data_IF_088318567187
#
_entry.id   IF_088318567187
#
_cell.length_a   1.000
_cell.length_b   1.000
_cell.length_c   1.000
_cell.angle_alpha   90.00
_cell.angle_beta   90.00
_cell.angle_gamma   90.00
#
_symmetry.space_group_name_H-M   'P 1'
#
loop_
_entity.id
_entity.type
_entity.pdbx_description
1 polymer ?
#
# COMPACT_ATOMS: atom_id res chain seq x y z
N UNK A 1 17.63 1.97 5.62
CA UNK A 1 18.95 0.52 5.28
C UNK A 1 18.44 -1.20 5.87
N UNK A 2 18.19 -0.83 4.51
CA UNK A 2 17.91 -2.62 4.71
C UNK A 2 18.75 -3.23 5.32
N UNK A 3 18.50 -4.01 6.41
CA UNK A 3 19.60 -5.15 7.12
C UNK A 3 19.78 -6.02 6.36
N UNK A 4 20.67 -6.60 5.93
CA UNK A 4 21.23 -8.07 5.38
C UNK A 4 20.65 -8.68 6.03
N UNK A 5 19.65 -9.43 5.93
CA UNK A 5 19.76 -11.16 6.86
C UNK A 5 20.99 -11.90 6.60
N UNK A 6 21.92 -11.75 6.92
CA UNK A 6 22.92 -12.95 6.53
C UNK A 6 22.74 -13.94 7.21
N UNK A 7 21.36 -14.84 7.03
CA UNK A 7 20.98 -16.29 7.39
C UNK A 7 20.98 -16.99 6.47
N UNK A 8 22.25 -17.72 6.26
CA UNK A 8 22.67 -18.68 5.14
C UNK A 8 21.65 -19.96 5.01
N UNK A 9 20.35 -19.74 4.03
CA UNK A 9 19.38 -21.12 4.29
C UNK A 9 20.40 -22.16 4.10
N UNK A 10 19.94 -23.02 4.83
CA UNK A 10 20.88 -24.67 4.76
C UNK A 10 20.37 -24.91 2.87
N UNK A 11 21.71 -25.39 2.77
CA UNK A 11 21.88 -26.21 1.03
C UNK A 11 20.86 -26.84 0.81
N UNK A 12 20.03 -28.28 1.52
CA UNK A 12 19.60 -28.89 1.13
C UNK A 12 17.77 -28.31 0.20
N UNK A 13 18.00 -26.85 0.83
CA UNK A 13 16.48 -26.57 -0.16
C UNK A 13 15.95 -25.87 -1.23
N UNK A 14 17.68 -25.96 -1.84
CA UNK A 14 17.86 -25.43 -2.93
C UNK A 14 17.63 -26.41 -4.26
N UNK A 15 16.85 -27.54 -4.40
CA UNK A 15 16.60 -28.63 -5.17
C UNK A 15 15.20 -28.66 -5.97
N UNK A 16 14.03 -27.92 -4.64
CA UNK A 16 12.80 -27.76 -5.85
C UNK A 16 12.21 -26.72 -5.61
N UNK A 17 11.78 -26.37 -6.95
CA UNK A 17 10.89 -25.00 -7.44
C UNK A 17 9.34 -25.45 -6.12
N UNK A 18 9.60 -24.29 -5.59
CA UNK A 18 8.29 -24.36 -4.44
C UNK A 18 7.54 -24.67 -5.35
N UNK A 19 6.33 -24.89 -4.66
CA UNK A 19 5.04 -24.46 -5.81
C UNK A 19 3.43 -23.59 -4.77
N UNK A 20 2.63 -22.83 -5.89
CA UNK A 20 2.00 -22.53 -5.02
C UNK A 20 0.92 -23.21 -3.95
N UNK A 21 0.87 -23.39 -2.82
CA UNK A 21 0.21 -23.93 -1.60
C UNK A 21 1.21 -24.38 -0.74
N UNK A 22 2.80 -24.43 -0.98
CA UNK A 22 3.51 -25.02 -0.07
C UNK A 22 3.68 -24.06 1.23
N UNK A 23 4.07 -24.38 2.12
CA UNK A 23 3.99 -24.05 3.19
C UNK A 23 5.48 -24.15 4.18
N UNK A 24 6.14 -23.15 4.45
CA UNK A 24 7.73 -23.36 5.10
C UNK A 24 7.46 -22.95 6.39
N UNK A 25 7.62 -23.36 7.68
CA UNK A 25 7.82 -23.26 8.27
C UNK A 25 9.44 -22.49 8.99
N UNK A 26 9.27 -21.36 10.28
CA UNK A 26 10.43 -20.53 10.86
C UNK A 26 9.97 -20.55 12.03
N UNK A 27 11.34 -20.28 12.83
CA UNK A 27 11.10 -20.03 14.11
C UNK A 27 10.13 -18.97 14.74
N UNK A 28 9.89 -18.06 14.30
CA UNK A 28 8.92 -17.24 14.78
C UNK A 28 7.70 -16.99 13.73
N UNK A 29 7.42 -17.83 12.79
CA UNK A 29 6.08 -17.82 11.94
C UNK A 29 6.22 -18.91 10.56
N UNK A 30 5.82 -18.62 9.76
CA UNK A 30 5.73 -19.59 8.06
C UNK A 30 5.34 -18.32 7.20
N UNK A 31 5.81 -19.10 5.94
CA UNK A 31 5.65 -18.37 4.87
C UNK A 31 5.02 -19.37 3.93
N UNK A 32 3.93 -18.94 3.03
CA UNK A 32 2.92 -19.59 2.06
C UNK A 32 2.68 -19.11 0.71
N UNK A 33 3.76 -19.88 -0.27
CA UNK A 33 3.70 -19.83 -1.68
C UNK A 33 2.36 -19.90 -1.99
N UNK A 34 1.69 -18.68 -3.14
CA UNK A 34 1.00 -18.64 -3.53
C UNK A 34 1.30 -18.90 -5.41
N UNK A 35 2.34 -18.51 -5.38
CA UNK A 35 2.73 -19.08 -7.13
C UNK A 35 4.51 -19.51 -7.22
N UNK A 36 4.86 -20.45 -7.71
CA UNK A 36 4.50 -20.26 -8.86
C UNK A 36 3.17 -20.90 -9.72
N UNK A 37 2.79 -20.82 -10.80
CA UNK A 37 1.43 -21.23 -11.69
C UNK A 37 0.35 -20.10 -10.66
N UNK A 38 -0.19 -19.32 -11.11
CA UNK A 38 -0.58 -18.20 -10.53
C UNK A 38 -2.19 -18.39 -9.95
N UNK A 39 -2.42 -19.21 -9.44
CA UNK A 39 -3.73 -20.03 -9.29
C UNK A 39 -4.93 -18.92 -8.38
N UNK A 40 -6.15 -19.07 -8.39
CA UNK A 40 -7.06 -18.60 -7.76
C UNK A 40 -6.75 -18.16 -6.57
N UNK A 41 -7.31 -17.46 -5.41
CA UNK A 41 -7.29 -17.48 -3.91
C UNK A 41 -8.37 -17.19 -3.54
N UNK A 42 -9.71 -16.95 -4.24
CA UNK A 42 -11.29 -16.14 -4.38
C UNK A 42 -11.29 -15.16 -3.18
N UNK A 43 -10.00 -14.70 -3.19
CA UNK A 43 -10.17 -13.32 -1.78
C UNK A 43 -10.46 -11.87 -2.86
N UNK A 44 -11.13 -11.01 -2.27
CA UNK A 44 -11.28 -9.40 -2.98
C UNK A 44 -9.81 -9.02 -3.25
N UNK A 45 -9.83 -8.72 -4.70
CA UNK A 45 -8.18 -7.93 -4.94
C UNK A 45 -8.41 -6.78 -4.09
N UNK A 46 -7.38 -6.16 -3.82
CA UNK A 46 -7.08 -5.20 -3.15
C UNK A 46 -5.85 -4.34 -3.21
N UNK A 47 -5.58 -3.32 -3.79
CA UNK A 47 -4.11 -3.10 -4.26
C UNK A 47 -3.68 -1.30 -4.27
N UNK A 48 -3.43 -0.85 -3.01
CA UNK A 48 -3.31 0.62 -2.77
C UNK A 48 -2.05 0.81 -3.34
N UNK A 49 -1.02 0.04 -3.55
CA UNK A 49 0.32 0.55 -4.09
C UNK A 49 0.45 -0.48 -5.58
N UNK A 50 -0.51 -0.46 -6.18
CA UNK A 50 -0.57 -0.34 -7.31
C UNK A 50 -0.91 1.45 -8.07
N UNK A 51 0.05 1.61 -8.83
CA UNK A 51 0.47 3.05 -9.52
C UNK A 51 -0.73 3.11 -10.70
N UNK A 52 0.37 3.11 -11.73
CA UNK A 52 -0.71 3.31 -13.65
C UNK A 52 -1.39 1.84 -13.25
N UNK A 53 -2.46 1.46 -14.23
CA UNK A 53 -3.30 -0.23 -14.72
C UNK A 53 -3.26 0.87 -15.86
N UNK A 54 -3.15 0.03 -17.17
CA UNK A 54 -4.08 0.22 -18.44
C UNK A 54 -4.48 -1.15 -18.80
N UNK A 55 -4.53 -1.14 -19.89
CA UNK A 55 -4.70 -2.62 -21.07
C UNK A 55 -3.52 -2.98 -21.30
N UNK A 56 -2.65 -2.76 -21.10
CA UNK A 56 -1.03 -3.07 -21.25
C UNK A 56 -0.21 -3.88 -20.60
N UNK A 57 0.11 -2.47 -19.41
CA UNK A 57 0.67 -2.64 -18.33
C UNK A 57 -0.05 -2.37 -16.87
N UNK A 58 0.59 -2.90 -15.55
CA UNK A 58 0.48 -2.43 -14.11
C UNK A 58 2.11 -2.11 -13.79
N UNK A 59 2.11 -1.13 -13.41
CA UNK A 59 2.83 -0.71 -12.17
C UNK A 59 2.77 -0.98 -10.77
N UNK A 60 3.66 -1.59 -10.22
CA UNK A 60 3.53 -2.21 -8.70
C UNK A 60 4.82 -1.50 -8.24
N UNK A 61 4.66 -1.26 -6.93
CA UNK A 61 5.73 -0.86 -6.09
C UNK A 61 5.89 1.02 -5.66
N UNK A 62 5.36 1.95 -6.60
CA UNK A 62 5.57 3.20 -6.59
C UNK A 62 3.13 3.92 -6.41
N UNK A 63 2.60 3.39 -5.18
CA UNK A 63 1.45 4.14 -5.28
C UNK A 63 1.37 5.57 -5.54
N UNK A 64 0.28 6.23 -5.40
CA UNK A 64 0.12 7.70 -5.62
C UNK A 64 0.58 8.21 -4.02
N UNK A 65 1.00 10.34 -4.52
CA UNK A 65 0.78 9.91 -2.80
C UNK A 65 -0.21 10.38 -2.48
N UNK A 66 -0.49 10.20 -0.72
CA UNK A 66 -2.16 10.15 -0.54
C UNK A 66 -1.72 11.86 0.83
N UNK A 67 -3.20 12.14 0.31
CA UNK A 67 -3.37 13.58 0.88
C UNK A 67 -2.98 13.49 2.44
N UNK A 68 -3.24 12.11 3.13
CA UNK A 68 -2.78 12.38 4.76
C UNK A 68 -0.99 12.29 4.93
N UNK A 69 -0.28 12.66 4.15
CA UNK A 69 1.10 12.59 4.11
C UNK A 69 1.18 14.36 4.16
N UNK A 70 0.74 15.37 3.38
CA UNK A 70 0.94 16.31 3.52
C UNK A 70 0.12 16.86 4.82
N UNK A 71 -1.18 16.39 5.25
CA UNK A 71 -2.02 16.39 6.62
C UNK A 71 -1.24 16.86 7.38
N UNK A 72 -0.05 15.64 7.89
CA UNK A 72 1.02 15.52 8.85
C UNK A 72 2.09 16.39 8.47
N UNK A 73 2.52 16.67 7.36
CA UNK A 73 3.80 17.69 7.19
C UNK A 73 3.62 18.84 7.25
N UNK A 74 2.23 19.23 7.38
CA UNK A 74 1.69 20.60 7.16
C UNK A 74 0.80 20.89 8.92
N UNK A 75 -0.15 19.90 8.68
CA UNK A 75 -1.17 19.76 9.84
C UNK A 75 -0.32 19.81 11.27
N UNK A 76 0.35 18.78 11.47
CA UNK A 76 0.90 18.50 12.31
C UNK A 76 2.06 19.36 13.23
N UNK A 77 2.61 20.04 12.51
CA UNK A 77 3.23 21.33 13.32
C UNK A 77 1.98 22.50 13.53
N UNK A 78 1.42 22.63 13.04
CA UNK A 78 0.36 24.29 12.60
C UNK A 78 -0.50 23.59 13.93
N UNK A 79 -1.57 22.73 14.02
CA UNK A 79 -2.05 22.01 15.09
C UNK A 79 -1.05 21.70 16.08
N UNK A 80 0.04 20.96 16.63
CA UNK A 80 0.27 21.27 17.75
C UNK A 80 0.97 22.90 18.37
N UNK A 81 1.46 23.39 17.63
CA UNK A 81 1.46 25.09 17.71
C UNK A 81 0.46 26.03 18.29
N UNK A 82 -0.35 25.54 17.63
CA UNK A 82 -2.02 25.91 17.71
C UNK A 82 -2.72 25.52 19.49
N UNK A 83 -2.32 24.19 19.30
CA UNK A 83 -3.03 23.53 20.69
C UNK A 83 -2.23 24.39 21.84
N UNK A 84 -0.43 24.18 21.38
CA UNK A 84 0.14 24.65 22.91
C UNK A 84 -0.07 25.96 23.39
N UNK A 85 -0.41 27.18 22.33
CA UNK A 85 -0.85 28.29 21.64
C UNK A 85 -2.10 28.67 22.85
N UNK A 86 -3.35 28.02 22.54
CA UNK A 86 -4.74 28.34 22.30
C UNK A 86 -5.41 27.79 23.32
N UNK A 87 -4.78 26.29 23.80
CA UNK A 87 -6.01 25.10 24.37
C UNK A 87 -5.20 24.73 25.75
N UNK A 88 -3.93 24.86 25.93
CA UNK A 88 -3.21 24.42 27.00
C UNK A 88 -3.55 25.76 28.47
N UNK A 89 -3.35 26.71 27.83
CA UNK A 89 -3.43 28.35 28.85
C UNK A 89 -4.98 27.83 29.42
N UNK A 90 -5.79 27.80 28.53
CA UNK A 90 -7.16 27.79 29.16
C UNK A 90 -7.94 26.52 30.03
N UNK A 91 -6.63 25.29 29.40
CA UNK A 91 -6.78 24.24 29.75
C UNK A 91 -6.50 24.48 31.70
N UNK A 92 -5.41 24.77 31.73
CA UNK A 92 -4.71 25.52 32.91
C UNK A 92 -5.39 26.46 33.80
N UNK A 93 -5.73 27.07 33.30
CA UNK A 93 -6.73 28.37 33.79
C UNK A 93 -8.54 27.45 34.11
N UNK A 94 -8.83 26.93 33.59
CA UNK A 94 -10.18 25.49 34.00
C UNK A 94 -9.80 24.88 35.08
N UNK A 95 -8.39 24.13 35.10
CA UNK A 95 -7.62 23.49 36.58
C UNK A 95 -7.92 24.30 37.36
N UNK A 96 -7.08 25.62 37.59
CA UNK A 96 -7.00 26.88 38.44
C UNK A 96 -8.33 26.95 38.96
N UNK A 97 -9.33 27.19 38.43
CA UNK A 97 -11.06 27.45 39.04
C UNK A 97 -10.92 26.14 40.11
N UNK A 98 -10.90 25.10 39.36
CA UNK A 98 -11.40 24.21 40.07
C UNK A 98 -10.70 23.68 41.30
N UNK A 99 -9.41 24.37 41.47
CA UNK A 99 -8.82 24.48 42.58
C UNK A 99 -8.62 25.31 43.88
N UNK A 100 -10.33 26.07 42.83
CA UNK A 100 -10.94 27.34 43.93
C UNK A 100 -10.19 28.90 44.24
N UNK A 101 -9.29 29.00 43.16
CA UNK A 101 -8.53 30.52 42.33
C UNK A 101 -9.51 31.15 41.79
N UNK A 102 -9.72 32.51 42.37
CA UNK A 102 -10.16 33.34 41.76
C UNK A 102 -10.32 33.75 40.03
N UNK A 103 -11.75 34.30 39.74
CA UNK A 103 -11.48 34.36 38.36
C UNK A 103 -10.40 35.27 37.65
N UNK A 104 -10.93 36.28 38.49
CA UNK A 104 -9.60 37.38 37.69
C UNK A 104 -8.45 36.91 37.99
N UNK A 105 -7.93 36.43 38.52
CA UNK A 105 -6.18 36.12 38.89
C UNK A 105 -6.17 34.86 37.85
N UNK A 106 -7.19 34.11 37.80
CA UNK A 106 -6.82 32.79 37.06
C UNK A 106 -6.96 33.32 35.08
N UNK A 107 -7.29 34.33 35.10
CA UNK A 107 -8.03 34.89 33.45
C UNK A 107 -6.37 35.53 33.53
N UNK A 108 -5.44 36.62 34.40
CA UNK A 108 -4.35 36.98 33.90
C UNK A 108 -3.47 36.40 33.64
N UNK A 109 -3.03 34.76 34.28
CA UNK A 109 -2.59 33.73 34.80
C UNK A 109 -2.80 33.35 33.46
N UNK A 110 -3.81 33.36 32.49
CA UNK A 110 -3.95 32.14 31.46
C UNK A 110 -3.55 33.03 30.20
N UNK A 111 -3.42 34.44 30.53
CA UNK A 111 -2.89 35.69 29.44
C UNK A 111 -1.12 35.84 29.48
N UNK A 112 -1.17 35.64 31.01
CA UNK A 112 0.88 35.50 31.32
C UNK A 112 1.73 34.16 30.57
N UNK A 113 0.53 33.63 30.72
CA UNK A 113 0.98 31.98 30.14
C UNK A 113 0.85 31.92 28.84
N UNK A 114 -0.02 32.55 27.95
CA UNK A 114 -0.08 32.43 26.77
C UNK A 114 1.10 33.17 26.32
N UNK A 115 1.85 34.71 26.69
CA UNK A 115 2.65 35.27 26.33
C UNK A 115 3.98 35.08 26.95
N UNK A 116 3.95 34.33 27.35
CA UNK A 116 5.38 33.08 27.66
C UNK A 116 5.41 31.98 26.80
N UNK A 117 4.71 31.56 26.29
CA UNK A 117 4.93 30.14 25.22
C UNK A 117 4.73 30.51 23.88
N UNK A 118 3.94 31.36 23.38
CA UNK A 118 3.39 31.50 21.80
C UNK A 118 4.67 31.57 21.19
N UNK A 119 5.78 32.12 21.72
CA UNK A 119 7.02 32.08 21.25
C UNK A 119 7.92 30.64 21.01
N UNK A 120 7.70 30.36 21.94
CA UNK A 120 8.08 28.79 22.08
C UNK A 120 7.42 28.36 21.33
N UNK A 121 6.12 28.19 21.00
CA UNK A 121 5.09 27.19 20.07
C UNK A 121 5.34 27.52 18.70
N UNK A 122 5.47 28.91 18.31
CA UNK A 122 6.02 29.18 17.20
C UNK A 122 7.48 28.46 16.60
N UNK A 123 7.91 28.73 17.19
CA UNK A 123 9.98 28.13 17.27
C UNK A 123 9.82 26.51 17.21
N UNK A 124 9.21 25.73 17.68
CA UNK A 124 8.56 24.49 17.66
C UNK A 124 7.88 23.90 16.72
N UNK A 125 6.90 25.11 16.26
CA UNK A 125 6.07 24.51 15.37
C UNK A 125 6.92 25.05 13.57
N UNK A 126 7.66 25.78 13.58
CA UNK A 126 8.35 26.17 12.35
C UNK A 126 9.43 25.02 12.26
N UNK A 127 10.11 24.88 13.46
CA UNK A 127 10.99 23.18 13.46
C UNK A 127 10.49 22.52 13.61
N UNK A 128 9.70 22.11 13.90
CA UNK A 128 9.18 20.56 13.63
C UNK A 128 8.77 20.83 12.15
N UNK A 129 8.20 21.67 11.25
CA UNK A 129 7.92 21.69 10.15
C UNK A 129 8.92 21.57 9.35
N UNK A 130 10.25 22.25 9.30
CA UNK A 130 11.32 22.49 8.56
C UNK A 130 11.57 21.01 8.55
N UNK A 131 12.18 20.39 9.78
CA UNK A 131 12.25 18.45 10.03
C UNK A 131 11.71 17.96 9.08
N UNK A 132 10.10 17.95 9.07
CA UNK A 132 9.16 17.13 8.06
C UNK A 132 9.58 17.38 6.68
N UNK A 133 9.63 18.47 6.35
CA UNK A 133 9.97 18.71 5.09
C UNK A 133 11.48 18.43 4.45
N UNK A 134 12.47 18.61 5.54
CA UNK A 134 13.33 18.10 4.98
C UNK A 134 13.12 16.68 4.25
N UNK A 135 12.47 16.02 5.60
CA UNK A 135 12.23 14.60 5.46
C UNK A 135 11.63 14.36 4.05
N UNK A 136 10.76 14.31 3.98
CA UNK A 136 9.64 14.70 2.49
C UNK A 136 10.92 14.61 1.33
N UNK A 137 11.87 15.78 1.11
CA UNK A 137 12.72 16.25 0.08
C UNK A 137 13.73 14.75 0.24
N UNK A 138 13.85 14.56 1.08
CA UNK A 138 15.07 13.35 1.06
C UNK A 138 14.36 11.93 0.40
N UNK A 139 13.13 12.00 1.05
CA UNK A 139 12.37 10.52 0.18
C UNK A 139 11.72 10.93 -1.03
N UNK A 140 11.20 12.03 -1.14
CA UNK A 140 10.52 11.83 -2.21
C UNK A 140 11.88 12.28 -3.99
N UNK A 141 12.94 13.18 -3.11
CA UNK A 141 14.18 12.22 -4.41
C UNK A 141 14.58 10.96 -4.75
N UNK A 142 14.64 10.00 -3.20
CA UNK A 142 14.52 8.64 -3.65
C UNK A 142 14.00 8.17 -4.78
N UNK A 143 12.64 8.86 -4.52
CA UNK A 143 11.68 7.91 -5.44
C UNK A 143 11.64 8.21 -6.93
N UNK A 144 12.24 9.53 -7.02
CA UNK A 144 12.70 9.58 -8.44
C UNK A 144 13.18 8.60 -9.32
N UNK A 145 14.42 7.85 -8.44
CA UNK A 145 15.58 7.41 -8.71
C UNK A 145 14.96 5.71 -9.07
N UNK A 146 13.97 5.59 -8.49
CA UNK A 146 13.21 3.72 -7.99
C UNK A 146 12.02 3.60 -9.01
N UNK A 147 12.79 2.93 -10.01
CA UNK A 147 11.54 1.93 -11.29
C UNK A 147 10.96 1.11 -10.68
N UNK A 148 9.69 1.03 -11.28
CA UNK A 148 8.50 0.56 -10.54
C UNK A 148 8.82 -0.99 -11.40
N UNK A 149 8.35 -2.50 -10.65
CA UNK A 149 7.96 -3.71 -11.20
C UNK A 149 6.99 -3.06 -12.16
N UNK A 150 7.19 -3.75 -13.21
CA UNK A 150 6.17 -3.43 -14.54
C UNK A 150 5.74 -4.86 -14.45
N UNK A 151 4.58 -4.82 -14.73
CA UNK A 151 3.55 -6.71 -15.20
C UNK A 151 3.17 -5.88 -16.76
N UNK A 152 3.13 -7.16 -17.85
CA UNK A 152 2.44 -6.65 -18.83
C UNK A 152 1.93 -8.28 -18.99
N UNK A 153 0.07 -7.51 -19.20
CA UNK A 153 -0.59 -8.64 -19.18
C UNK A 153 -0.86 -9.18 -20.64
N UNK A 154 -0.35 -8.47 -21.63
CA UNK A 154 -0.18 -9.09 -23.44
C UNK A 154 0.93 -9.86 -23.73
N UNK A 155 1.94 -9.17 -22.72
CA UNK A 155 3.39 -10.27 -23.32
C UNK A 155 3.11 -11.54 -22.04
N UNK A 156 2.80 -11.32 -20.59
CA UNK A 156 2.69 -12.66 -19.80
C UNK A 156 3.43 -12.68 -19.25
N UNK A 157 4.55 -11.45 -18.69
CA UNK A 157 5.88 -11.30 -18.69
C UNK A 157 5.93 -10.26 -17.38
N UNK A 158 6.88 -10.55 -16.50
CA UNK A 158 7.11 -9.27 -15.81
C UNK A 158 8.67 -8.98 -15.61
N UNK A 159 8.62 -7.17 -15.28
CA UNK A 159 10.10 -6.59 -15.88
C UNK A 159 10.48 -6.42 -13.90
N UNK A 160 11.29 -6.71 -13.71
CA UNK A 160 12.19 -6.47 -12.53
C UNK A 160 13.81 -5.50 -12.94
N UNK A 161 13.30 -4.72 -12.19
CA UNK A 161 15.04 -3.49 -12.21
C UNK A 161 16.22 -3.96 -10.95
N UNK A 162 16.48 -4.81 -11.01
CA UNK A 162 17.93 -4.97 -9.37
C UNK A 162 18.35 -3.77 -9.23
N UNK A 163 18.54 -3.38 -7.77
CA UNK A 163 19.19 -2.32 -7.49
C UNK A 163 20.86 -2.13 -8.58
N UNK A 164 21.73 -2.86 -8.82
CA UNK A 164 23.09 -3.13 -9.28
C UNK A 164 22.97 -3.47 -10.82
N UNK A 165 21.66 -3.36 -11.40
CA UNK A 165 21.78 -4.17 -12.94
C UNK A 165 21.13 -2.91 -13.39
N UNK A 166 22.29 -2.83 -14.37
CA UNK A 166 22.17 -1.88 -15.82
C UNK A 166 21.09 -2.33 -16.87
N UNK A 167 20.17 -3.62 -17.17
CA UNK A 167 19.13 -3.69 -17.79
C UNK A 167 18.35 -4.21 -17.44
N UNK A 168 17.18 -4.73 -17.82
CA UNK A 168 15.33 -4.75 -17.08
C UNK A 168 15.88 -6.51 -17.26
N UNK A 169 15.36 -7.35 -16.12
CA UNK A 169 15.22 -8.85 -15.98
C UNK A 169 13.75 -8.88 -16.50
N UNK A 170 13.39 -9.62 -17.15
CA UNK A 170 12.05 -10.35 -17.42
C UNK A 170 11.92 -11.41 -17.28
N UNK A 171 11.03 -11.60 -16.65
CA UNK A 171 10.50 -13.05 -15.97
C UNK A 171 9.13 -13.12 -16.52
N UNK A 172 9.11 -14.74 -17.25
CA UNK A 172 7.64 -15.47 -17.61
C UNK A 172 6.47 -15.23 -16.03
N UNK A 173 5.30 -14.79 -16.56
CA UNK A 173 4.52 -14.06 -15.27
C UNK A 173 4.38 -16.05 -14.96
N UNK A 174 4.59 -16.91 -15.26
CA UNK A 174 3.71 -18.06 -14.51
C UNK A 174 5.44 -19.03 -14.28
N UNK A 175 6.32 -18.37 -14.05
CA UNK A 175 7.45 -18.48 -13.18
C UNK A 175 7.51 -18.16 -12.11
N UNK A 176 6.75 -16.85 -11.93
CA UNK A 176 7.06 -15.89 -11.06
C UNK A 176 7.05 -16.39 -9.92
N UNK A 177 7.36 -16.33 -8.71
CA UNK A 177 6.99 -16.95 -7.34
C UNK A 177 6.37 -15.92 -6.20
N UNK A 178 5.25 -16.52 -5.95
CA UNK A 178 4.82 -15.17 -4.68
C UNK A 178 4.47 -16.06 -3.72
N UNK A 179 4.64 -15.13 -2.54
CA UNK A 179 4.56 -15.52 -1.19
C UNK A 179 3.89 -14.81 -0.29
N UNK A 180 3.23 -14.89 1.18
CA UNK A 180 2.64 -14.15 2.09
C UNK A 180 3.41 -14.70 3.14
N UNK A 181 4.23 -13.88 4.05
CA UNK A 181 4.86 -14.19 5.24
C UNK A 181 4.19 -13.55 6.42
N UNK A 182 3.61 -15.16 7.36
CA UNK A 182 3.80 -14.59 9.02
C UNK A 182 4.14 -15.01 9.80
N UNK A 183 4.74 -13.78 10.64
CA UNK A 183 5.81 -13.79 11.47
C UNK A 183 4.67 -13.42 12.76
N UNK A 184 5.01 -13.82 14.25
CA UNK A 184 4.68 -13.76 14.89
C UNK A 184 6.01 -13.35 16.23
N UNK A 185 6.10 -12.27 17.62
CA UNK A 185 7.29 -12.24 18.18
C UNK A 185 6.23 -11.97 19.20
N UNK A 186 7.18 -12.20 20.63
CA UNK A 186 6.31 -12.12 21.94
C UNK A 186 7.31 -10.82 22.52
N UNK A 187 6.22 -9.67 22.55
CA UNK A 187 6.69 -8.60 23.13
C UNK A 187 5.95 -8.59 25.06
N UNK A 188 6.53 -7.56 25.33
CA UNK A 188 6.22 -7.04 27.04
C UNK A 188 4.44 -6.62 27.22
N UNK A 189 3.91 -6.29 25.57
CA UNK A 189 2.55 -6.03 25.33
C UNK A 189 2.01 -7.10 24.77
N UNK A 190 2.61 -8.82 24.84
CA UNK A 190 1.47 -9.48 24.14
C UNK A 190 2.11 -10.14 23.07
N UNK A 191 1.82 -11.04 22.13
CA UNK A 191 1.63 -11.22 21.16
C UNK A 191 1.67 -10.68 19.70
N UNK A 192 2.73 -9.70 19.19
CA UNK A 192 2.63 -9.27 17.73
C UNK A 192 2.94 -9.99 16.40
N UNK A 193 1.60 -10.08 15.69
CA UNK A 193 1.48 -10.41 14.56
C UNK A 193 2.22 -9.42 13.49
N UNK A 194 3.35 -10.13 12.89
CA UNK A 194 3.41 -9.04 11.15
C UNK A 194 3.24 -9.78 9.94
N UNK A 195 2.80 -9.39 9.05
CA UNK A 195 2.16 -10.02 8.12
C UNK A 195 3.07 -9.50 6.58
N UNK A 196 3.83 -9.63 5.69
CA UNK A 196 4.14 -9.23 4.30
C UNK A 196 3.65 -9.92 3.34
N UNK A 197 4.18 -9.70 2.17
CA UNK A 197 3.95 -10.21 0.89
C UNK A 197 5.18 -9.63 0.11
N UNK A 198 5.41 -11.11 -0.54
CA UNK A 198 6.91 -10.85 -1.65
C UNK A 198 6.46 -11.30 -2.91
N UNK A 199 6.98 -10.80 -3.92
CA UNK A 199 7.00 -11.28 -5.00
C UNK A 199 8.67 -11.39 -5.54
N UNK A 200 8.83 -11.95 -6.59
CA UNK A 200 10.27 -12.36 -6.87
C UNK A 200 10.36 -13.89 -7.71
N UNK A 201 11.93 -13.39 -8.30
CA UNK A 201 12.47 -14.85 -8.68
C UNK A 201 13.95 -15.23 -8.56
N UNK A 202 13.93 -16.86 -8.73
CA UNK A 202 15.61 -17.19 -8.30
C UNK A 202 16.20 -16.61 -9.69
N UNK A 203 17.55 -16.30 -9.68
CA UNK A 203 18.28 -16.22 -10.56
C UNK A 203 19.69 -16.55 -10.08
N UNK A 204 20.06 -18.02 -10.47
CA UNK A 204 21.09 -18.55 -9.77
C UNK A 204 20.93 -19.23 -8.34
N UNK A 205 22.01 -18.49 -7.66
CA UNK A 205 21.99 -18.49 -6.45
C UNK A 205 21.03 -17.54 -5.54
N UNK A 206 20.80 -16.53 -6.16
CA UNK A 206 20.55 -15.19 -5.44
C UNK A 206 18.71 -15.20 -6.08
N UNK A 207 18.11 -14.97 -4.94
CA UNK A 207 16.60 -14.39 -4.84
C UNK A 207 16.74 -12.88 -5.20
N UNK A 208 16.20 -12.38 -6.16
CA UNK A 208 15.84 -10.93 -6.52
C UNK A 208 14.09 -11.17 -6.21
N UNK A 209 13.68 -10.10 -5.26
CA UNK A 209 12.59 -10.00 -4.32
C UNK A 209 11.90 -8.35 -4.19
N UNK A 210 10.99 -8.33 -4.48
CA UNK A 210 10.09 -6.87 -3.87
C UNK A 210 9.17 -7.76 -2.89
N UNK A 211 9.33 -7.14 -1.78
CA UNK A 211 8.95 -7.55 -0.55
C UNK A 211 8.08 -6.13 0.26
N UNK A 212 7.01 -6.24 0.66
CA UNK A 212 6.42 -5.39 1.56
C UNK A 212 5.43 -5.89 2.94
N UNK A 213 5.79 -4.59 3.75
CA UNK A 213 4.56 -4.80 4.83
C UNK A 213 2.99 -5.18 4.94
N UNK A 214 2.47 -5.86 5.45
CA UNK A 214 1.03 -5.86 5.13
C UNK A 214 0.31 -6.01 6.62
N UNK A 215 -0.93 -5.27 6.59
CA UNK A 215 -1.46 -5.16 8.11
C UNK A 215 -2.48 -6.70 8.37
N UNK A 216 -2.91 -7.48 7.23
CA UNK A 216 -3.16 -8.66 7.52
C UNK A 216 -3.11 -9.66 6.11
N UNK A 217 -2.98 -10.95 6.94
CA UNK A 217 -2.83 -12.01 6.01
C UNK A 217 -4.10 -12.43 4.55
N UNK A 218 -5.15 -11.49 5.46
CA UNK A 218 -6.56 -11.49 4.20
C UNK A 218 -5.58 -10.34 3.66
N UNK A 219 -5.10 -8.99 4.06
CA UNK A 219 -4.73 -7.75 3.07
C UNK A 219 -3.44 -8.63 1.85
N UNK A 220 -2.64 -9.01 2.74
CA UNK A 220 -1.57 -9.72 1.76
C UNK A 220 -2.01 -10.52 0.33
N UNK A 221 -2.86 -11.46 0.72
CA UNK A 221 -3.31 -12.38 0.12
C UNK A 221 -4.06 -11.45 -1.14
N UNK A 222 -4.86 -10.25 -0.55
CA UNK A 222 -6.14 -9.56 -1.68
C UNK A 222 -4.98 -8.88 -2.32
N UNK A 223 -3.69 -8.25 -2.14
CA UNK A 223 -2.79 -7.74 -2.87
C UNK A 223 -2.51 -8.53 -4.48
N UNK A 224 -1.87 -9.64 -3.86
CA UNK A 224 -1.73 -10.94 -4.84
C UNK A 224 -2.91 -11.32 -6.03
N UNK A 225 -3.82 -11.09 -5.38
CA UNK A 225 -5.95 -11.60 -6.30
C UNK A 225 -5.46 -10.09 -7.11
N UNK A 226 -5.13 -8.82 -6.50
CA UNK A 226 -5.46 -7.54 -7.48
C UNK A 226 -4.15 -7.62 -8.42
N UNK A 227 -2.80 -8.35 -8.62
CA UNK A 227 -1.95 -8.48 -9.34
C UNK A 227 -2.80 -9.91 -10.56
N UNK A 228 -2.61 -10.72 -9.58
CA UNK A 228 -2.94 -11.86 -10.75
C UNK A 228 -4.21 -11.73 -11.04
N UNK A 229 -5.56 -11.17 -10.78
CA UNK A 229 -6.37 -10.71 -11.23
C UNK A 229 -6.87 -9.23 -12.75
N UNK A 230 -5.30 -8.41 -12.46
CA UNK A 230 -4.77 -7.50 -13.91
C UNK A 230 -4.38 -8.68 -14.63
N UNK A 231 -3.52 -9.95 -14.23
CA UNK A 231 -2.78 -10.09 -15.40
C UNK A 231 -3.38 -11.41 -16.08
N UNK A 232 -4.63 -11.68 -15.68
CA UNK A 232 -5.34 -13.03 -15.79
C UNK A 232 -6.74 -12.20 -16.31
N UNK A 233 -6.87 -11.24 -16.51
CA UNK A 233 -8.28 -10.07 -17.75
C UNK A 233 -9.47 -10.38 -16.52
N UNK A 234 -9.22 -10.84 -14.82
CA UNK A 234 -10.14 -10.66 -14.32
C UNK A 234 -10.94 -8.91 -14.14
N UNK A 235 -9.50 -8.56 -13.38
CA UNK A 235 -9.44 -7.26 -12.95
C UNK A 235 -8.94 -5.79 -14.64
N UNK A 236 -9.91 -5.02 -14.50
CA UNK A 236 -9.84 -4.03 -15.47
C UNK A 236 -9.21 -2.32 -15.42
N UNK A 237 -10.13 -2.06 -13.88
CA UNK A 237 -10.14 -0.80 -13.53
C UNK A 237 -9.39 -0.98 -12.32
N UNK A 238 -8.79 0.17 -12.14
CA UNK A 238 -7.76 0.97 -10.73
C UNK A 238 -8.52 1.03 -10.08
N UNK A 239 -10.16 1.87 -10.07
CA UNK A 239 -10.38 2.28 -8.67
C UNK A 239 -11.80 0.94 -8.25
N UNK A 240 -11.45 -0.35 -8.70
CA UNK A 240 -12.38 -1.44 -8.53
C UNK A 240 -11.47 -2.09 -7.08
N UNK A 241 -10.27 -1.87 -7.39
CA UNK A 241 -9.10 -2.13 -6.65
C UNK A 241 -9.00 -1.91 -5.38
N UNK A 242 -8.31 -0.13 -5.51
CA UNK A 242 -8.26 1.11 -4.68
C UNK A 242 -9.31 1.66 -3.62
N UNK A 243 -10.19 1.55 -4.46
CA UNK A 243 -11.66 2.38 -3.09
C UNK A 243 -12.89 1.34 -3.13
N UNK A 244 -12.69 0.02 -2.21
CA UNK A 244 -13.46 -1.11 -2.20
C UNK A 244 -15.00 -0.36 -1.20
N UNK A 245 -14.74 0.78 -0.60
CA UNK A 245 -15.72 1.68 0.07
C UNK A 245 -16.24 2.83 -1.19
N UNK A 246 -16.17 2.90 -1.99
CA UNK A 246 -16.71 4.28 -3.08
C UNK A 246 -16.63 5.44 -2.79
N UNK A 247 -15.21 5.77 -2.02
CA UNK A 247 -15.14 6.90 -1.72
C UNK A 247 -14.87 8.25 -2.73
N UNK A 248 -14.41 7.67 -3.97
CA UNK A 248 -14.48 8.48 -5.21
C UNK A 248 -15.72 8.36 -6.26
N UNK A 249 -15.89 9.48 -6.49
CA UNK A 249 -16.78 9.47 -7.78
C UNK A 249 -16.66 8.68 -9.13
N UNK A 250 -17.41 8.65 -9.71
CA UNK A 250 -16.88 8.05 -10.97
C UNK A 250 -16.42 8.61 -12.07
N UNK A 251 -16.15 9.71 -12.03
CA UNK A 251 -15.26 10.53 -13.14
C UNK A 251 -13.78 10.81 -12.59
N UNK A 252 -13.53 10.42 -11.10
CA UNK A 252 -12.65 10.82 -10.49
C UNK A 252 -11.31 10.83 -10.92
N UNK A 253 -10.09 10.98 -10.90
CA UNK A 253 -8.91 10.74 -10.83
C UNK A 253 -8.54 9.22 -9.77
N UNK A 254 -8.32 8.67 -10.18
CA UNK A 254 -7.73 7.27 -9.38
C UNK A 254 -6.56 7.54 -7.97
N UNK A 255 -6.33 9.32 -7.95
CA UNK A 255 -5.42 9.29 -7.36
C UNK A 255 -6.18 10.22 -6.13
N UNK A 256 -6.01 10.48 -4.67
CA UNK A 256 -6.56 10.93 -3.77
C UNK A 256 -5.82 12.71 -3.91
N UNK A 257 -7.07 14.04 -3.72
CA UNK A 257 -6.85 15.38 -3.79
C UNK A 257 -8.22 16.11 -3.76
N UNK A 258 -8.58 17.03 -4.61
CA UNK A 258 -9.05 17.88 -4.21
C UNK A 258 -10.95 17.47 -4.47
N UNK A 259 -10.63 16.60 -5.42
CA UNK A 259 -12.52 16.16 -5.49
C UNK A 259 -12.41 15.27 -4.43
N UNK A 260 -11.74 14.37 -3.82
CA UNK A 260 -11.88 13.52 -2.84
C UNK A 260 -12.45 14.61 -1.32
N UNK A 261 -11.65 15.42 -1.19
CA UNK A 261 -12.42 16.40 -0.06
C UNK A 261 -13.92 17.04 0.02
N UNK A 262 -14.25 17.40 -1.55
CA UNK A 262 -15.34 17.62 -2.33
C UNK A 262 -16.48 16.77 -1.99
N UNK A 263 -16.07 15.45 -2.50
CA UNK A 263 -17.02 14.37 -1.88
C UNK A 263 -17.05 14.15 -0.90
N UNK A 264 -16.34 14.08 -0.28
CA UNK A 264 -16.61 13.69 1.37
C UNK A 264 -17.04 14.96 2.19
N UNK A 265 -17.37 15.84 1.99
CA UNK A 265 -17.99 17.18 2.47
C UNK A 265 -19.50 16.70 1.69
N UNK A 266 -19.55 16.79 0.66
CA UNK A 266 -21.14 16.52 -0.37
C UNK A 266 -21.78 15.20 0.86
N UNK A 267 -21.04 13.87 0.62
CA UNK A 267 -21.22 13.16 1.25
C UNK A 267 -21.79 12.86 3.06
N UNK A 268 -21.15 14.24 3.71
CA UNK A 268 -21.15 14.53 5.12
C UNK A 268 -22.67 15.58 4.93
N UNK A 269 -22.28 16.03 4.27
CA UNK A 269 -23.80 17.10 4.40
C UNK A 269 -24.76 16.37 4.44
N UNK A 270 -25.00 15.02 3.02
CA UNK A 270 -26.39 14.21 2.48
C UNK A 270 -26.54 13.58 3.95
N UNK A 271 -25.30 13.08 4.60
CA UNK A 271 -25.57 12.14 5.64
C UNK A 271 -26.42 12.98 6.96
N UNK A 272 -25.72 13.99 7.12
CA UNK A 272 -26.19 15.33 7.68
C UNK A 272 -27.98 15.15 7.57
N UNK A 273 -28.30 15.67 6.23
CA UNK A 273 -29.47 16.03 5.88
C UNK A 273 -30.38 14.69 6.36
N UNK A 274 -29.97 13.22 6.05
CA UNK A 274 -30.91 12.48 5.50
C UNK A 274 -30.66 11.72 7.47
N UNK A 275 -30.52 12.07 8.18
CA UNK A 275 -30.80 11.98 9.87
C UNK A 275 -29.21 10.98 9.93
N UNK A 276 -28.37 10.51 9.67
CA UNK A 276 -27.22 9.24 9.24
C UNK A 276 -26.57 9.88 10.41
N UNK A 277 -26.26 11.07 10.25
CA UNK A 277 -25.07 11.75 11.35
C UNK A 277 -25.14 12.73 11.56
N UNK A 278 -24.73 13.11 12.83
CA UNK A 278 -25.31 14.75 13.44
C UNK A 278 -24.56 15.71 13.12
N UNK A 279 -25.36 16.81 13.60
CA UNK A 279 -24.54 18.17 13.08
C UNK A 279 -23.26 18.66 13.90
N UNK A 280 -23.22 18.11 15.05
CA UNK A 280 -22.17 18.41 15.94
C UNK A 280 -20.85 17.93 14.78
N UNK A 281 -21.08 16.50 15.07
CA UNK A 281 -20.02 15.63 14.11
C UNK A 281 -19.26 16.34 12.89
N UNK A 282 -20.46 17.13 11.87
CA UNK A 282 -20.16 18.23 10.63
C UNK A 282 -19.42 19.03 11.67
N UNK A 283 -19.53 19.83 12.68
CA UNK A 283 -18.60 21.14 13.27
C UNK A 283 -17.39 20.34 13.12
N UNK A 284 -17.23 19.20 14.15
CA UNK A 284 -15.63 18.45 14.04
C UNK A 284 -15.03 18.21 13.00
N UNK A 285 -15.56 17.76 11.66
CA UNK A 285 -14.94 17.46 10.40
C UNK A 285 -14.73 18.77 9.67
N UNK A 286 -15.30 19.87 9.82
CA UNK A 286 -14.76 21.33 9.60
C UNK A 286 -13.18 21.61 10.25
N UNK A 287 -13.42 21.70 11.48
CA UNK A 287 -12.29 21.98 12.93
C UNK A 287 -11.42 20.78 12.27
N UNK A 288 -11.37 19.94 12.30
CA UNK A 288 -10.45 19.06 11.80
C UNK A 288 -9.41 19.31 10.31
N UNK A 289 -10.34 20.03 9.33
CA UNK A 289 -9.84 20.64 7.92
C UNK A 289 -9.18 21.50 8.17
N UNK A 290 -9.70 22.57 9.21
CA UNK A 290 -8.95 23.98 9.35
C UNK A 290 -7.48 23.74 10.24
N UNK A 291 -7.79 22.35 11.30
CA UNK A 291 -6.38 21.90 12.32
C UNK A 291 -5.38 21.88 11.09
N UNK A 292 -5.93 21.59 10.16
CA UNK A 292 -4.92 20.69 8.73
C UNK A 292 -4.91 21.28 7.71
N UNK A 293 -4.69 22.30 7.93
CA UNK A 293 -4.66 23.78 6.59
C UNK A 293 -5.83 24.17 5.65
N UNK A 294 -6.89 23.06 5.79
CA UNK A 294 -8.26 23.21 4.92
C UNK A 294 -7.80 22.26 3.72
N UNK A 295 -8.02 22.71 2.38
CA UNK A 295 -7.90 22.16 0.83
C UNK A 295 -6.19 22.31 0.89
N UNK A 296 -5.53 22.66 1.41
CA UNK A 296 -4.18 22.76 0.71
C UNK A 296 -3.19 21.63 0.60
N UNK A 297 -3.14 20.46 1.72
CA UNK A 297 -2.69 19.48 1.63
C UNK A 297 -2.90 18.97 0.34
N UNK A 298 -4.80 18.85 -0.11
CA UNK A 298 -4.85 18.55 -1.08
C UNK A 298 -4.58 18.81 -2.31
N UNK A 299 -4.25 20.39 -3.22
CA UNK A 299 -3.65 20.66 -3.66
C UNK A 299 -1.99 20.24 -4.21
N UNK A 300 -1.45 20.22 -2.46
CA UNK A 300 -0.06 19.77 -2.58
C UNK A 300 0.11 18.33 -3.49
N UNK A 301 -1.12 17.63 -2.44
CA UNK A 301 -0.77 15.79 -3.00
C UNK A 301 -0.97 16.13 -4.58
N UNK A 302 -2.07 16.96 -5.36
CA UNK A 302 -1.82 17.27 -6.86
C UNK A 302 -0.83 17.22 -7.44
N UNK A 303 -0.37 18.70 -6.91
CA UNK A 303 0.69 18.77 -7.51
C UNK A 303 1.82 18.01 -7.44
N UNK A 304 2.18 17.18 -6.61
CA UNK A 304 3.18 16.14 -6.72
C UNK A 304 2.86 14.89 -7.41
N UNK A 305 1.61 14.41 -7.61
CA UNK A 305 0.95 13.77 -8.70
C UNK A 305 1.12 14.19 -10.07
N UNK A 306 1.07 15.32 -10.18
CA UNK A 306 1.21 15.40 -11.42
C UNK A 306 2.77 15.80 -11.82
N UNK A 307 3.61 15.81 -10.92
CA UNK A 307 4.91 16.36 -11.00
C UNK A 307 5.24 15.03 -11.18
N UNK A 308 5.24 13.92 -10.63
CA UNK A 308 5.69 12.64 -10.46
C UNK A 308 5.56 11.89 -11.97
N UNK A 309 3.96 12.34 -12.73
CA UNK A 309 3.94 11.73 -13.66
C UNK A 309 5.04 12.47 -14.70
N UNK A 310 4.71 13.73 -15.04
CA UNK A 310 5.92 14.19 -15.42
C UNK A 310 7.33 13.80 -15.80
N UNK A 311 7.60 13.16 -14.29
CA UNK A 311 9.14 12.70 -14.50
C UNK A 311 9.26 10.96 -14.53
N UNK A 312 8.47 10.21 -14.26
CA UNK A 312 7.96 8.94 -14.60
C UNK A 312 8.50 8.60 -15.82
N UNK A 313 8.22 8.60 -17.17
CA UNK A 313 8.35 8.70 -18.31
C UNK A 313 10.13 8.45 -18.62
N UNK A 314 11.10 9.56 -17.96
CA UNK A 314 12.09 10.50 -18.16
C UNK A 314 12.95 9.24 -17.24
N UNK A 315 12.58 8.71 -16.83
CA UNK A 315 13.25 7.72 -15.75
C UNK A 315 13.58 6.19 -15.90
N UNK A 316 12.05 5.68 -16.40
CA UNK A 316 12.05 4.78 -17.43
C UNK A 316 13.57 4.03 -18.85
N UNK A 317 14.30 2.88 -18.31
CA UNK A 317 15.09 2.52 -19.21
C UNK A 317 14.60 2.20 -20.57
N UNK A 318 14.76 2.64 -21.81
CA UNK A 318 14.80 2.42 -22.82
C UNK A 318 13.86 1.24 -23.25
N UNK A 319 14.70 -0.12 -23.06
CA UNK A 319 14.24 -1.63 -22.63
C UNK A 319 12.69 -1.86 -22.47
N UNK A 320 12.77 -1.27 -21.50
CA UNK A 320 11.43 -1.08 -20.51
C UNK A 320 10.28 -0.67 -21.19
N UNK A 321 10.59 0.42 -21.74
CA UNK A 321 9.95 1.67 -22.54
C UNK A 321 9.01 0.73 -23.76
N UNK A 322 9.88 0.44 -25.02
CA UNK A 322 9.67 -0.61 -26.32
C UNK A 322 8.80 -1.50 -25.69
N UNK A 323 9.62 -2.49 -24.30
CA UNK A 323 8.94 -3.68 -23.98
C UNK A 323 7.27 -3.33 -23.84
N UNK A 324 6.98 -2.08 -23.16
CA UNK A 324 5.67 -1.64 -22.69
C UNK A 324 4.78 -1.35 -24.00
N UNK A 325 5.17 -1.05 -24.69
CA UNK A 325 4.38 -0.86 -26.29
C UNK A 325 3.36 -1.93 -26.14
N UNK A 326 2.01 -1.70 -27.06
CA UNK A 326 1.27 -2.61 -27.27
C UNK A 326 1.25 -3.94 -27.99
N UNK A 327 0.89 -4.65 -27.92
CA UNK A 327 1.16 -5.62 -28.94
C UNK A 327 -0.58 -5.88 -29.91
N UNK A 328 -0.35 -6.55 -31.09
CA UNK A 328 -1.56 -6.75 -31.88
C UNK A 328 -1.93 -8.24 -30.94
N UNK A 329 -3.46 -7.56 -31.11
CA UNK A 329 -4.15 -8.94 -30.54
C UNK A 329 -3.70 -10.57 -30.90
N UNK A 330 -3.45 -10.38 -32.08
CA UNK A 330 -2.59 -11.95 -32.48
C UNK A 330 -1.35 -12.23 -31.64
N UNK A 331 -1.07 -11.42 -31.40
CA UNK A 331 0.64 -11.90 -30.18
C UNK A 331 0.70 -12.14 -29.34
N UNK A 332 -0.75 -11.94 -28.41
CA UNK A 332 -1.10 -11.89 -27.41
C UNK A 332 -0.64 -13.31 -26.50
N UNK A 333 0.32 -13.37 -25.55
CA UNK A 333 0.76 -14.35 -25.13
C UNK A 333 -0.39 -15.22 -24.41
N UNK A 334 -1.17 -16.59 -24.17
CA UNK A 334 -2.15 -17.23 -23.66
C UNK A 334 -1.50 -18.09 -22.62
N UNK A 335 -2.50 -18.56 -21.42
CA UNK A 335 -2.16 -18.86 -20.22
C UNK A 335 -1.75 -20.17 -20.68
N UNK A 336 -1.17 -20.87 -20.14
CA UNK A 336 -0.77 -22.27 -20.30
C UNK A 336 -2.12 -22.98 -19.78
N UNK A 337 -1.88 -24.56 -20.57
CA UNK A 337 -3.13 -25.72 -20.38
C UNK A 337 -3.47 -25.62 -18.57
N UNK A 338 -2.20 -25.90 -18.44
CA UNK A 338 -1.84 -26.72 -16.92
C UNK A 338 -2.31 -25.46 -16.13
N UNK A 339 -1.96 -23.92 -16.52
CA UNK A 339 -2.99 -23.08 -15.21
C UNK A 339 -4.26 -23.04 -15.50
N UNK A 340 -4.91 -23.17 -16.92
CA UNK A 340 -6.06 -23.05 -17.36
C UNK A 340 -6.99 -23.51 -16.12
N UNK A 341 -6.36 -25.26 -16.85
CA UNK A 341 -7.21 -26.59 -15.94
C UNK A 341 -7.18 -26.70 -14.32
N UNK A 342 -5.93 -26.63 -13.36
CA UNK A 342 -5.74 -26.20 -12.45
C UNK A 342 -6.45 -25.17 -11.38
N UNK A 343 -7.09 -23.83 -12.30
CA UNK A 343 -7.59 -22.94 -12.02
C UNK A 343 -8.90 -22.96 -12.12
N UNK A 344 -9.48 -23.93 -13.15
CA UNK A 344 -10.86 -24.40 -13.33
C UNK A 344 -10.84 -25.40 -11.82
N UNK A 345 -9.86 -26.19 -11.65
CA UNK A 345 -10.09 -27.46 -10.17
C UNK A 345 -10.41 -26.58 -9.04
N UNK A 346 -9.27 -25.56 -8.86
CA UNK A 346 -9.62 -24.62 -7.46
C UNK A 346 -10.70 -23.86 -7.38
N UNK A 347 -11.00 -23.66 -8.54
CA UNK A 347 -12.70 -22.86 -8.73
C UNK A 347 -13.59 -23.01 -8.23
N UNK A 348 -13.66 -24.46 -8.73
CA UNK A 348 -14.74 -25.83 -8.25
C UNK A 348 -14.45 -26.42 -7.29
N UNK A 349 -13.41 -26.59 -6.58
CA UNK A 349 -13.41 -26.78 -4.89
C UNK A 349 -13.72 -25.84 -3.63
N UNK A 350 -13.69 -24.69 -4.53
CA UNK A 350 -13.78 -23.37 -3.18
C UNK A 350 -15.05 -22.90 -3.59
N UNK A 351 -15.82 -23.45 -4.78
CA UNK A 351 -17.18 -23.59 -4.89
C UNK A 351 -17.93 -24.46 -3.97
N UNK A 352 -17.78 -26.02 -3.77
CA UNK A 352 -17.50 -26.91 -3.14
C UNK A 352 -17.48 -26.78 -1.59
N UNK A 353 -16.29 -25.80 -1.20
CA UNK A 353 -15.89 -25.99 0.04
C UNK A 353 -15.64 -24.53 0.34
N UNK A 354 -16.62 -23.47 0.43
CA UNK A 354 -16.05 -21.98 0.54
C UNK A 354 -15.06 -21.76 1.81
N UNK A 355 -15.06 -22.83 3.03
CA UNK A 355 -14.97 -22.75 4.25
C UNK A 355 -13.16 -23.04 4.58
N UNK A 356 -12.56 -23.72 3.52
CA UNK A 356 -11.65 -24.58 3.30
C UNK A 356 -10.54 -23.47 3.37
N UNK A 357 -9.55 -23.63 3.89
CA UNK A 357 -7.91 -22.60 3.33
C UNK A 357 -7.60 -23.07 2.37
N UNK A 358 -7.37 -22.05 1.68
CA UNK A 358 -7.13 -22.05 0.19
C UNK A 358 -5.62 -23.05 0.12
N UNK A 359 -4.75 -22.77 0.80
CA UNK A 359 -3.30 -23.86 0.78
C UNK A 359 -3.42 -24.77 0.83
N UNK A 360 -5.05 -25.61 1.42
CA UNK A 360 -4.87 -26.88 1.18
C UNK A 360 -5.94 -27.85 -0.15
N UNK A 361 -6.61 -26.65 -0.33
CA UNK A 361 -7.24 -26.24 -1.39
C UNK A 361 -5.79 -26.50 -3.10
N UNK A 362 -4.95 -25.40 -2.91
CA UNK A 362 -3.92 -25.63 -3.69
C UNK A 362 -3.28 -27.21 -3.54
N UNK A 363 -2.54 -27.43 -2.45
CA UNK A 363 -1.90 -28.64 -2.26
C UNK A 363 -2.70 -29.63 -2.84
N UNK A 364 -4.37 -29.76 -2.81
CA UNK A 364 -5.17 -30.69 -3.31
C UNK A 364 -5.04 -30.85 -4.95
N UNK A 365 -5.09 -29.81 -5.37
CA UNK A 365 -4.91 -29.39 -7.16
C UNK A 365 -3.18 -30.25 -7.36
N UNK A 366 -2.83 -29.23 -6.98
CA UNK A 366 -1.22 -29.76 -6.98
C UNK A 366 -0.75 -31.36 -6.82
N UNK A 367 -1.58 -31.90 -6.01
CA UNK A 367 -1.45 -33.79 -5.96
C UNK A 367 -2.11 -34.28 -6.86
N UNK A 368 -3.14 -33.28 -7.83
CA UNK A 368 -4.42 -33.84 -8.38
C UNK A 368 -3.64 -33.84 -9.79
N UNK A 369 -2.45 -33.18 -10.08
CA UNK A 369 -1.71 -32.53 -11.34
C UNK A 369 -0.17 -32.69 -11.20
N UNK A 370 0.83 -34.24 -11.02
CA UNK A 370 1.40 -34.01 -10.94
C UNK A 370 2.62 -33.64 -11.88
N UNK A 371 3.45 -32.71 -11.72
CA UNK A 371 4.02 -32.16 -13.16
C UNK A 371 4.71 -32.82 -13.43
N UNK A 372 4.52 -33.16 -14.71
CA UNK A 372 5.26 -34.28 -15.69
C UNK A 372 6.66 -34.03 -15.87
N UNK A 373 7.71 -33.61 -15.07
CA UNK A 373 9.20 -33.67 -15.18
C UNK A 373 9.41 -35.15 -14.73
N UNK A 374 8.77 -36.24 -14.87
CA UNK A 374 9.68 -37.38 -15.12
C UNK A 374 9.89 -38.39 -16.09
N UNK A 375 9.36 -37.50 -17.34
CA UNK A 375 9.25 -37.82 -18.87
C UNK A 375 10.39 -36.95 -19.47
N UNK A 376 11.88 -36.71 -19.34
CA UNK A 376 12.36 -36.20 -20.27
C UNK A 376 13.66 -36.97 -20.04
#
# INVERSE_FOLDING_TARGET
>A
MPTNLDSPMSAPQLEQPRKAGDVEPFASGRTTYLAPLPLPTAMPPHGPHIGDLNEVFMDFGLGSPQVFSWQVILGLPFSGAFMITFLIPPAIGCMGLMFGYDFAYTWEFVIDLFFAIYGYALVTGFSALAILLCTWLHYHNKRAAIIPTRFNRQRREVCFMPEDATDPVFVPWESLSAWVIEAQGVTQYGIHRQYGMGIGFQHGETLTSVEFPCFGLSLAISHWEAIRGYMEYEIHDLKSIQDPLDLQGPDDPPYEGLHTFHNARARMHQQIRDGQRGRVSGFFWYLYHVMTLWTIPNHLTEWEVRRLQKMAPQALPEVMRQWSEPLPKEQWAKPSEELVRMSAQVRALHKRQPRRPITEIFAEVQRANPTDKRRA
#
